data_IF_931272292848
#
_entry.id   IF_931272292848
#
_cell.length_a   1.000
_cell.length_b   1.000
_cell.length_c   1.000
_cell.angle_alpha   90.00
_cell.angle_beta   90.00
_cell.angle_gamma   90.00
#
_symmetry.space_group_name_H-M   'P 1'
#
loop_
_entity.id
_entity.type
_entity.pdbx_description
1 polymer ?
#
# COMPACT_ATOMS: atom_id res chain seq x y z
N UNK A 1 -2.87 -7.35 -0.80
CA UNK A 1 -2.12 -6.56 0.42
C UNK A 1 -3.07 -5.62 0.90
N UNK A 2 -2.63 -4.95 2.01
CA UNK A 2 -3.46 -4.43 3.18
C UNK A 2 -2.71 -3.22 3.50
N UNK A 3 -3.61 -2.13 3.85
CA UNK A 3 -3.71 -0.64 3.71
C UNK A 3 -3.91 -0.59 5.12
N UNK A 4 -3.13 0.22 6.38
CA UNK A 4 -2.98 0.95 7.45
C UNK A 4 -2.53 2.16 7.57
N UNK A 5 -3.57 3.04 8.14
CA UNK A 5 -2.98 4.29 8.55
C UNK A 5 -3.54 4.60 10.08
N UNK A 6 -2.36 4.89 10.61
CA UNK A 6 -1.85 4.81 12.13
C UNK A 6 -2.15 3.23 12.65
N UNK A 7 -1.89 2.24 12.11
CA UNK A 7 -2.41 0.80 12.76
C UNK A 7 -3.66 0.57 12.24
N UNK A 8 -4.55 1.04 11.59
CA UNK A 8 -6.65 1.21 11.54
C UNK A 8 -5.94 0.75 10.21
N UNK A 9 -6.38 -0.42 9.98
CA UNK A 9 -6.86 -0.68 8.43
C UNK A 9 -7.93 0.11 7.78
N UNK A 10 -7.55 0.38 6.41
CA UNK A 10 -8.31 1.09 5.52
C UNK A 10 -9.10 0.50 4.36
N UNK A 11 -10.22 1.07 3.82
CA UNK A 11 -10.52 0.01 2.25
C UNK A 11 -9.53 0.94 1.08
N UNK A 12 -9.58 0.12 0.11
CA UNK A 12 -8.65 0.20 -0.50
C UNK A 12 -8.91 -0.07 -1.87
N UNK A 13 -8.88 0.48 -3.39
CA UNK A 13 -8.38 -0.02 -4.46
C UNK A 13 -7.72 -1.19 -4.76
N UNK A 14 -7.79 -2.28 -5.62
CA UNK A 14 -7.16 -3.78 -5.89
C UNK A 14 -7.26 -3.76 -7.27
N UNK A 15 -6.01 -3.45 -7.97
CA UNK A 15 -6.07 -4.07 -9.57
C UNK A 15 -6.20 -5.43 -9.72
N UNK A 16 -6.78 -5.96 -10.70
CA UNK A 16 -6.92 -7.48 -10.83
C UNK A 16 -4.88 -7.93 -11.56
N UNK A 17 -5.26 -9.07 -11.17
CA UNK A 17 -3.71 -9.21 -11.59
C UNK A 17 -3.65 -9.44 -12.93
N UNK A 18 -2.18 -9.33 -13.55
CA UNK A 18 -1.72 -9.32 -15.06
C UNK A 18 -0.83 -10.16 -14.44
N UNK A 19 -0.85 -10.86 -15.80
CA UNK A 19 0.44 -11.39 -16.12
C UNK A 19 1.78 -10.55 -17.44
N UNK A 20 2.43 -10.10 -16.98
CA UNK A 20 3.38 -9.82 -18.06
C UNK A 20 3.88 -10.58 -18.74
N UNK A 21 4.75 -9.61 -19.74
CA UNK A 21 5.38 -10.50 -20.65
C UNK A 21 7.20 -11.01 -20.36
N UNK A 22 7.29 -10.95 -19.22
CA UNK A 22 8.42 -12.03 -18.64
C UNK A 22 7.81 -13.15 -17.78
N UNK A 23 6.72 -12.98 -17.90
CA UNK A 23 5.81 -14.51 -17.14
C UNK A 23 5.85 -14.39 -15.90
N UNK A 24 6.21 -13.07 -15.08
CA UNK A 24 5.24 -12.92 -14.22
C UNK A 24 3.91 -12.29 -13.71
N UNK A 25 3.41 -12.08 -12.59
CA UNK A 25 1.95 -11.36 -11.76
C UNK A 25 2.47 -10.68 -11.61
N UNK A 26 1.99 -9.26 -11.97
CA UNK A 26 1.52 -7.84 -11.41
C UNK A 26 0.50 -7.22 -11.26
N UNK A 27 0.24 -6.47 -10.12
CA UNK A 27 -1.04 -6.66 -9.22
C UNK A 27 -0.85 -5.09 -8.10
N UNK A 28 -1.49 -4.37 -8.32
CA UNK A 28 -1.14 -2.83 -7.28
C UNK A 28 -2.67 -2.61 -6.24
N UNK A 29 -2.34 -2.11 -5.39
CA UNK A 29 -3.15 -1.77 -4.60
C UNK A 29 -2.96 0.15 -4.25
N UNK A 30 -4.28 0.73 -4.37
CA UNK A 30 -4.55 2.19 -4.29
C UNK A 30 -5.23 2.52 -3.09
N UNK A 31 -4.54 3.59 -2.17
CA UNK A 31 -5.02 4.04 -0.73
C UNK A 31 -5.24 5.26 -1.57
N UNK A 32 -6.62 6.08 -1.38
CA UNK A 32 -6.99 7.19 -1.43
C UNK A 32 -7.52 7.65 -0.19
N UNK A 33 -6.38 8.63 0.10
CA UNK A 33 -6.67 9.36 1.68
C UNK A 33 -7.08 11.17 1.36
N UNK A 34 -7.92 11.97 1.84
CA UNK A 34 -7.86 13.39 1.70
C UNK A 34 -6.97 13.85 2.33
N UNK A 35 -6.59 15.20 1.68
CA UNK A 35 -5.64 16.26 2.45
C UNK A 35 -5.27 15.99 4.30
N UNK A 36 -6.20 16.23 4.26
CA UNK A 36 -6.79 16.52 5.75
C UNK A 36 -6.38 15.33 6.33
N UNK A 37 -6.79 13.56 6.07
CA UNK A 37 -6.35 12.71 6.52
C UNK A 37 -4.55 12.19 6.49
N UNK A 38 -4.45 12.45 5.01
CA UNK A 38 -2.70 12.59 4.99
C UNK A 38 -2.14 13.46 5.75
N UNK A 39 -2.47 14.88 6.24
CA UNK A 39 -1.74 15.83 6.77
C UNK A 39 -2.44 15.66 8.55
N UNK A 40 -2.77 14.07 9.08
CA UNK A 40 -2.86 13.91 10.43
C UNK A 40 -2.39 13.00 10.23
N UNK A 41 -2.37 11.62 9.29
CA UNK A 41 -1.78 10.09 9.52
C UNK A 41 -0.57 10.77 9.69
N UNK A 42 0.55 10.01 11.09
CA UNK A 42 1.71 10.05 11.24
C UNK A 42 2.17 8.72 10.36
N UNK A 43 1.81 7.76 10.15
CA UNK A 43 2.11 6.41 9.62
C UNK A 43 1.01 6.19 8.08
N UNK A 44 1.68 5.49 7.17
CA UNK A 44 0.50 4.79 6.32
C UNK A 44 1.63 3.53 6.26
N UNK A 45 1.19 2.53 5.97
CA UNK A 45 1.28 1.16 5.89
C UNK A 45 0.67 0.51 4.92
N UNK A 46 1.56 -0.18 3.84
CA UNK A 46 1.06 -1.15 2.64
C UNK A 46 1.86 -2.53 3.30
N UNK A 47 0.88 -3.85 3.18
CA UNK A 47 1.62 -5.21 3.56
C UNK A 47 1.20 -6.00 1.96
N UNK A 48 2.29 -6.40 1.44
CA UNK A 48 1.93 -7.44 0.51
C UNK A 48 2.42 -8.44 0.73
N UNK A 49 1.51 -9.71 0.59
CA UNK A 49 1.85 -10.98 1.08
C UNK A 49 1.11 -11.99 -0.38
N UNK A 50 2.24 -12.74 -0.43
CA UNK A 50 2.29 -13.73 -1.69
C UNK A 50 2.36 -15.16 -0.81
N UNK A 51 1.51 -16.40 -0.86
CA UNK A 51 1.61 -17.47 -0.22
C UNK A 51 3.34 -18.12 -0.49
N UNK A 52 3.67 -18.65 0.68
CA UNK A 52 5.24 -19.06 0.64
C UNK A 52 5.91 -18.02 0.88
N UNK A 53 5.36 -16.90 0.76
CA UNK A 53 6.56 -15.76 0.97
C UNK A 53 6.58 -14.85 2.11
N UNK A 54 7.68 -14.59 2.35
CA UNK A 54 7.65 -13.38 3.63
C UNK A 54 7.12 -12.34 3.37
N UNK A 55 5.91 -11.85 4.06
CA UNK A 55 5.09 -10.53 4.12
C UNK A 55 5.97 -9.34 3.63
N UNK A 56 5.59 -8.04 2.91
CA UNK A 56 6.46 -7.09 2.25
C UNK A 56 5.83 -5.71 3.22
N UNK A 57 6.52 -5.19 3.99
CA UNK A 57 5.60 -4.43 4.71
C UNK A 57 6.30 -2.89 4.36
N UNK A 58 5.71 -2.04 3.39
CA UNK A 58 6.08 -0.60 3.14
C UNK A 58 5.36 0.85 3.89
N UNK A 59 6.19 1.47 4.39
CA UNK A 59 5.89 2.15 5.23
C UNK A 59 6.22 3.65 4.16
N UNK A 60 5.31 4.89 4.72
CA UNK A 60 5.23 5.95 3.99
C UNK A 60 4.70 6.95 5.03
N UNK A 61 5.73 7.84 5.74
CA UNK A 61 5.61 9.33 6.47
C UNK A 61 5.29 10.42 5.59
N UNK A 62 5.14 11.53 6.28
CA UNK A 62 5.15 12.72 5.12
C UNK A 62 6.11 13.35 5.23
N UNK A 63 7.27 13.14 6.34
CA UNK A 63 8.43 13.82 6.06
C UNK A 63 9.33 12.66 4.77
N UNK A 64 8.70 11.76 4.55
CA UNK A 64 9.61 11.08 3.03
C UNK A 64 8.80 11.52 2.01
N UNK A 65 7.46 12.63 1.76
CA UNK A 65 7.29 13.13 0.70
C UNK A 65 7.75 14.74 0.97
N UNK A 66 8.31 15.21 1.99
CA UNK A 66 9.17 16.85 1.85
C UNK A 66 10.02 17.04 0.82
N UNK A 67 9.35 17.04 -0.31
CA UNK A 67 10.80 17.99 -1.21
C UNK A 67 11.00 19.18 -1.13
#
# INVERSE_FOLDING_TARGET
MSWKVDGTSKNQEASPGVLEKDGLYSWSSTLTLTAQEWTKAGEVTCEAQQKCQTPVTKTLRRADCSG
#
